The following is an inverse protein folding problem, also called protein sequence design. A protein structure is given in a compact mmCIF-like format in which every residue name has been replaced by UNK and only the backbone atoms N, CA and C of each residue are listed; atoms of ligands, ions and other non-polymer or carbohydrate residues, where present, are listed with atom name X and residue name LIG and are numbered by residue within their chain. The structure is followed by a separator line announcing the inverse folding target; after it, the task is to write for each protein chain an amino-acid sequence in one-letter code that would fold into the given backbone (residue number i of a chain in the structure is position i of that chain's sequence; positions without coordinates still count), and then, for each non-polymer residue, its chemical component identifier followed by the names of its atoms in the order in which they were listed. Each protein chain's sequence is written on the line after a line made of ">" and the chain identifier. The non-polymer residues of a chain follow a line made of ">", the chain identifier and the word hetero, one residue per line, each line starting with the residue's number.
data_IF_937312227489
#
_entry.id   IF_937312227489
#
_cell.length_a   1.000
_cell.length_b   1.000
_cell.length_c   1.000
_cell.angle_alpha   90.00
_cell.angle_beta   90.00
_cell.angle_gamma   90.00
#
_symmetry.space_group_name_H-M   'P 1'
#
loop_
_entity.id
_entity.type
_entity.pdbx_description
1 polymer ?
#
# COMPACT_ATOMS: atom_id res chain seq x y z
N UNK A 1 6.68 10.95 -1.43
CA UNK A 1 7.11 10.03 0.13
C UNK A 1 9.49 10.38 -0.40
N UNK A 2 9.70 10.26 0.80
CA UNK A 2 11.05 10.66 0.93
C UNK A 2 11.82 9.39 0.28
N UNK A 3 12.76 9.55 -0.64
CA UNK A 3 13.86 8.41 -1.30
C UNK A 3 15.35 8.58 -0.47
N UNK A 4 15.01 7.54 0.28
CA UNK A 4 16.55 6.87 0.77
C UNK A 4 17.20 6.49 -0.08
N UNK A 5 18.44 6.38 0.46
CA UNK A 5 19.83 5.63 -0.29
C UNK A 5 19.81 4.43 0.09
N UNK A 6 20.77 3.57 -0.39
CA UNK A 6 20.98 2.01 -0.50
C UNK A 6 21.26 1.53 0.99
N UNK A 7 22.11 2.97 1.85
CA UNK A 7 22.45 2.20 3.29
C UNK A 7 21.64 2.10 4.36
N UNK A 8 20.68 3.49 4.08
CA UNK A 8 19.53 3.58 4.92
C UNK A 8 18.50 2.99 4.40
N UNK A 9 18.04 2.19 3.09
CA UNK A 9 17.07 1.19 3.30
C UNK A 9 17.70 -0.10 3.39
N UNK A 10 18.90 -0.22 3.48
CA UNK A 10 19.47 -1.71 4.33
C UNK A 10 18.97 -1.59 6.05
N UNK A 11 19.58 -0.57 6.41
CA UNK A 11 19.11 -0.41 8.20
C UNK A 11 17.60 -0.17 7.89
N UNK A 12 16.69 0.07 7.21
CA UNK A 12 14.86 0.08 7.82
C UNK A 12 14.42 -1.53 6.95
N UNK A 13 15.29 -2.41 6.40
CA UNK A 13 14.84 -3.59 6.05
C UNK A 13 15.10 -4.13 7.47
N UNK A 14 16.62 -3.94 7.96
CA UNK A 14 16.84 -4.64 9.29
C UNK A 14 16.23 -4.05 10.50
N UNK A 15 15.67 -3.14 10.87
CA UNK A 15 14.61 -2.31 11.47
C UNK A 15 13.38 -3.37 11.25
N UNK A 16 12.93 -3.53 9.98
CA UNK A 16 11.37 -4.50 9.96
C UNK A 16 11.13 -5.98 10.00
N UNK A 17 12.65 -6.55 9.86
CA UNK A 17 13.04 -7.34 10.03
C UNK A 17 12.96 -8.15 11.29
N UNK A 18 13.42 -7.42 12.11
CA UNK A 18 13.42 -7.38 13.54
C UNK A 18 12.42 -6.74 14.34
N UNK A 19 10.91 -6.14 14.09
CA UNK A 19 9.94 -5.67 14.60
C UNK A 19 8.85 -7.31 14.46
N UNK A 20 8.12 -7.36 15.15
CA UNK A 20 7.08 -8.43 15.24
C UNK A 20 5.65 -7.50 14.32
N UNK A 21 5.42 -8.45 13.80
CA UNK A 21 3.93 -8.04 12.63
C UNK A 21 3.19 -7.20 13.94
N UNK A 22 2.70 -6.61 13.56
CA UNK A 22 1.25 -6.13 14.28
C UNK A 22 -0.04 -7.74 14.38
N UNK A 23 -0.88 -7.36 15.53
CA UNK A 23 -1.83 -8.56 15.83
C UNK A 23 -2.81 -7.92 15.12
N UNK A 24 -2.67 -8.76 13.95
CA UNK A 24 -4.08 -8.28 12.75
C UNK A 24 -5.40 -8.22 13.18
N UNK A 25 -6.04 -7.69 13.06
CA UNK A 25 -8.14 -7.84 13.70
C UNK A 25 -8.35 -8.88 12.43
N UNK A 26 -9.99 -9.03 12.65
CA UNK A 26 -10.09 -10.13 11.67
C UNK A 26 -10.63 -10.27 10.45
N UNK A 27 -10.70 -8.76 10.10
CA UNK A 27 -11.08 -8.72 8.67
C UNK A 27 -9.85 -8.89 8.30
N UNK A 28 -8.85 -8.20 8.74
CA UNK A 28 -7.19 -8.10 7.64
C UNK A 28 -6.73 -10.15 7.92
N UNK A 29 -6.71 -10.78 8.51
CA UNK A 29 -6.55 -12.10 8.79
C UNK A 29 -7.22 -12.80 7.63
N UNK A 30 -8.98 -12.18 7.30
CA UNK A 30 -9.61 -12.95 6.25
C UNK A 30 -9.02 -12.43 5.24
N UNK A 31 -8.76 -11.42 5.21
CA UNK A 31 -8.58 -10.79 3.81
C UNK A 31 -6.94 -11.35 3.15
N UNK A 32 -5.97 -11.39 4.49
CA UNK A 32 -4.25 -12.30 4.09
C UNK A 32 -4.44 -13.92 3.81
N UNK A 33 -5.43 -14.83 4.60
CA UNK A 33 -5.96 -15.86 4.63
C UNK A 33 -6.11 -16.12 3.15
N UNK A 34 -7.40 -15.54 2.59
CA UNK A 34 -7.82 -15.61 1.38
C UNK A 34 -6.77 -15.55 0.41
N UNK A 35 -5.65 -14.41 0.90
CA UNK A 35 -4.66 -13.78 -0.56
C UNK A 35 -3.61 -15.08 -0.58
N UNK A 36 -3.53 -15.59 1.16
CA UNK A 36 -2.64 -16.74 0.77
C UNK A 36 -3.63 -18.40 -0.08
N UNK A 37 -4.71 -18.57 0.19
CA UNK A 37 -5.07 -19.05 -0.08
C UNK A 37 -5.37 -19.25 -1.91
N UNK A 38 -5.59 -18.23 -2.16
CA UNK A 38 -5.61 -17.63 -3.97
C UNK A 38 -4.48 -17.78 -4.30
N UNK A 39 -3.09 -17.27 -3.70
CA UNK A 39 -2.14 -17.05 -4.34
C UNK A 39 -0.40 -18.22 -4.03
N UNK A 40 -1.12 -18.80 -3.06
CA UNK A 40 0.11 -19.47 -2.15
C UNK A 40 1.06 -18.45 -0.82
N UNK A 41 1.60 -19.25 -0.34
CA UNK A 41 2.74 -18.35 0.27
C UNK A 41 3.75 -17.60 0.26
N UNK A 42 4.14 -18.43 -1.20
CA UNK A 42 5.09 -17.84 -1.96
C UNK A 42 5.25 -16.17 -2.22
N UNK A 43 6.38 -15.63 -1.87
CA UNK A 43 6.49 -14.14 -2.34
C UNK A 43 6.73 -14.18 -3.95
N UNK A 44 6.21 -12.96 -4.81
CA UNK A 44 6.80 -12.74 -5.98
C UNK A 44 6.03 -12.30 -6.80
N UNK A 45 6.54 -11.95 -7.41
CA UNK A 45 5.69 -10.58 -8.24
C UNK A 45 4.20 -10.10 -8.43
N UNK A 46 3.69 -11.30 -9.39
CA UNK A 46 2.30 -11.49 -9.82
C UNK A 46 1.32 -11.25 -8.12
N UNK A 47 1.81 -12.19 -6.93
CA UNK A 47 1.42 -11.77 -5.93
C UNK A 47 1.88 -10.33 -5.21
N UNK A 48 2.75 -9.70 -5.54
CA UNK A 48 2.87 -8.44 -4.91
C UNK A 48 1.91 -7.13 -5.86
N UNK A 49 1.70 -7.27 -7.30
CA UNK A 49 0.77 -6.78 -7.99
C UNK A 49 -0.46 -6.95 -7.48
N UNK A 50 -1.33 -7.95 -7.29
CA UNK A 50 -2.38 -8.24 -6.41
C UNK A 50 -2.42 -7.25 -5.26
N UNK A 51 -1.25 -7.21 -4.57
CA UNK A 51 -1.31 -6.66 -3.27
C UNK A 51 -1.54 -4.95 -3.59
N UNK A 52 -0.99 -4.50 -4.69
CA UNK A 52 -0.59 -3.15 -4.70
C UNK A 52 -2.45 -3.01 -5.35
N UNK A 53 -3.02 -3.68 -6.01
CA UNK A 53 -4.02 -3.76 -6.76
C UNK A 53 -5.11 -3.14 -5.15
N UNK A 54 -4.53 -3.66 -4.55
CA UNK A 54 -5.72 -3.61 -3.28
C UNK A 54 -5.24 -2.92 -2.39
N UNK A 55 -4.17 -2.17 -2.12
CA UNK A 55 -3.20 -1.50 -1.12
C UNK A 55 -3.88 -0.10 -1.44
N UNK A 56 -4.02 0.31 -2.45
CA UNK A 56 -4.76 2.00 -3.13
C UNK A 56 -5.81 2.05 -2.69
N UNK A 57 -6.37 1.22 -2.23
CA UNK A 57 -8.80 0.89 -2.46
C UNK A 57 -8.94 2.17 -1.14
N UNK A 58 -8.34 1.67 0.06
CA UNK A 58 -9.03 2.30 1.07
C UNK A 58 -8.74 4.02 1.01
N UNK A 59 -7.29 4.71 -0.01
CA UNK A 59 -7.34 6.49 0.21
C UNK A 59 -8.25 6.67 -0.60
N UNK A 60 -8.67 5.85 -2.16
CA UNK A 60 -9.65 6.49 -2.77
C UNK A 60 -10.78 6.33 -2.11
N UNK A 61 -11.60 5.04 -1.15
CA UNK A 61 -12.66 5.22 -0.44
C UNK A 61 -12.38 6.71 0.22
N UNK A 62 -11.43 7.00 1.35
CA UNK A 62 -11.36 7.86 1.90
C UNK A 62 -11.33 9.54 1.50
N UNK A 63 -10.86 9.85 0.24
CA UNK A 63 -10.89 10.86 -0.39
C UNK A 63 -12.49 10.72 -1.26
N UNK A 64 -12.91 10.38 -1.38
CA UNK A 64 -14.34 9.86 -1.71
C UNK A 64 -15.31 10.39 -0.95
N UNK A 65 -14.96 9.96 0.52
CA UNK A 65 -15.88 10.32 1.62
C UNK A 65 -15.20 11.88 1.94
N UNK A 66 -14.42 12.40 2.04
CA UNK A 66 -14.10 13.88 2.05
C UNK A 66 -14.32 14.56 1.68
N UNK A 67 -14.78 14.57 0.18
CA UNK A 67 -15.02 15.23 -1.28
C UNK A 67 -16.35 15.25 -0.96
N UNK A 68 -17.64 14.27 -0.72
CA UNK A 68 -18.99 14.11 -0.41
C UNK A 68 -19.15 14.94 1.22
N UNK A 69 -17.99 14.99 1.88
CA UNK A 69 -18.55 15.70 3.25
C UNK A 69 -18.24 17.15 2.55
N UNK A 70 -17.06 17.57 1.64
CA UNK A 70 -16.61 19.29 1.52
C UNK A 70 -18.13 19.88 1.09
N UNK A 71 -19.20 19.20 0.05
CA UNK A 71 -19.90 19.64 -0.86
C UNK A 71 -20.80 19.90 -0.03
N UNK A 72 -21.19 19.37 1.42
CA UNK A 72 -22.00 19.37 2.30
C UNK A 72 -21.70 20.92 3.17
N UNK A 73 -20.38 20.85 3.52
CA UNK A 73 -19.35 22.05 4.60
C UNK A 73 -19.02 23.00 4.18
N UNK A 74 -19.27 23.22 2.64
CA UNK A 74 -18.11 24.20 1.94
C UNK A 74 -18.46 25.60 2.28
N UNK A 75 -19.45 26.06 2.98
CA UNK A 75 -19.97 27.11 3.65
C UNK A 75 -19.11 27.18 5.36
N UNK A 76 -18.48 26.73 5.89
CA UNK A 76 -17.26 26.66 6.29
C UNK A 76 -15.97 26.95 6.11
N UNK A 77 -15.51 27.85 5.94
CA UNK A 77 -13.87 27.72 4.63
C UNK A 77 -12.86 27.29 6.04
N UNK A 78 -12.98 27.05 7.18
CA UNK A 78 -11.98 26.72 7.97
C UNK A 78 -11.93 25.19 8.21
N UNK A 79 -13.48 24.65 7.93
CA UNK A 79 -13.70 23.35 8.18
C UNK A 79 -13.37 22.61 6.92
N UNK A 80 -13.66 23.56 5.55
CA UNK A 80 -13.33 22.81 4.55
C UNK A 80 -11.72 23.39 4.19
N UNK A 81 -11.51 23.67 4.38
CA UNK A 81 -9.86 23.94 4.12
C UNK A 81 -9.16 22.29 4.73
N UNK A 82 -9.44 22.25 6.39
CA UNK A 82 -8.93 20.79 7.20
C UNK A 82 -9.52 19.37 5.89
N UNK A 83 -10.93 19.62 5.73
CA UNK A 83 -11.13 18.53 5.05
C UNK A 83 -10.26 18.04 3.63
N UNK A 84 -9.85 19.19 2.80
CA UNK A 84 -9.24 19.61 1.17
C UNK A 84 -7.59 19.36 1.65
N UNK A 85 -7.01 19.17 3.17
CA UNK A 85 -5.85 18.61 3.24
C UNK A 85 -5.41 17.56 3.29
N UNK A 86 -7.11 16.92 3.70
CA UNK A 86 -7.07 15.55 4.15
C UNK A 86 -7.48 14.68 2.75
N UNK A 87 -7.88 15.47 1.47
CA UNK A 87 -7.74 14.94 0.35
C UNK A 87 -6.48 14.91 -0.15
N UNK A 88 -5.73 16.06 -0.37
CA UNK A 88 -4.11 15.89 -0.40
C UNK A 88 -3.43 14.84 -0.14
N UNK A 89 -3.67 14.61 1.26
CA UNK A 89 -2.69 13.14 1.82
C UNK A 89 -2.97 12.38 1.13
N UNK A 90 -4.22 12.11 0.88
CA UNK A 90 -4.66 10.73 1.12
C UNK A 90 -4.58 10.67 -1.08
N UNK A 91 -4.58 11.21 -1.48
CA UNK A 91 -4.20 11.40 -2.43
C UNK A 91 -2.79 11.46 -2.65
N UNK A 92 -1.76 11.67 -2.32
CA UNK A 92 -0.33 11.32 -2.21
C UNK A 92 -0.42 10.23 -1.92
N UNK A 93 -0.58 9.50 -0.91
CA UNK A 93 -0.99 7.94 -0.80
C UNK A 93 -1.48 7.02 -1.71
N UNK A 94 -2.54 7.90 -2.44
CA UNK A 94 -2.94 6.77 -3.23
C UNK A 94 -1.60 6.66 -4.48
N UNK A 95 -1.46 8.15 -5.11
CA UNK A 95 -0.48 7.93 -6.39
C UNK A 95 0.66 7.21 -5.99
N UNK A 96 1.11 7.13 -4.77
CA UNK A 96 2.40 6.11 -4.22
C UNK A 96 1.87 5.22 -4.71
N UNK A 97 0.81 4.43 -4.44
CA UNK A 97 0.39 3.01 -4.82
C UNK A 97 0.44 2.58 -5.87
N UNK A 98 0.00 3.47 -6.68
CA UNK A 98 0.08 3.51 -7.89
C UNK A 98 1.38 3.16 -8.79
N UNK A 99 2.09 3.91 -8.23
CA UNK A 99 3.22 4.02 -8.66
C UNK A 99 4.23 2.22 -8.63
N UNK A 100 3.93 2.21 -6.87
CA UNK A 100 4.16 0.46 -6.99
C UNK A 100 3.57 -1.29 -7.65
N UNK A 101 2.09 -0.17 -8.30
CA UNK A 101 1.99 -1.11 -9.30
C UNK A 101 2.14 -1.01 -10.64
N UNK A 102 2.15 -0.13 -10.76
CA UNK A 102 2.75 -0.16 -12.76
C UNK A 102 4.00 -0.63 -12.61
N UNK A 103 5.03 -0.35 -11.63
CA UNK A 103 6.58 -0.58 -11.55
C UNK A 103 6.66 -2.14 -11.31
N UNK A 104 5.77 -2.90 -10.87
CA UNK A 104 5.07 -4.60 -10.11
C UNK A 104 4.94 -5.21 -11.68
N UNK A 105 4.24 -4.98 -12.03
CA UNK A 105 3.50 -5.01 -13.30
C UNK A 105 4.10 -5.09 -14.76
N UNK A 106 5.18 -3.81 -14.50
CA UNK A 106 6.38 -3.70 -15.90
C UNK A 106 7.42 -4.67 -15.30
N UNK A 107 7.65 -4.97 -13.97
CA UNK A 107 8.86 -5.61 -13.88
C UNK A 107 8.07 -7.50 -14.26
N UNK A 108 6.98 -7.78 -13.93
CA UNK A 108 6.57 -8.77 -14.34
C UNK A 108 6.10 -9.10 -15.45
N UNK A 109 6.16 -8.09 -16.65
CA UNK A 109 5.93 -8.33 -18.13
C UNK A 109 7.36 -8.79 -18.84
N UNK A 110 8.26 -7.50 -18.24
CA UNK A 110 9.65 -7.90 -18.96
C UNK A 110 10.24 -9.17 -18.53
N UNK A 111 9.84 -9.87 -17.00
CA UNK A 111 10.42 -11.25 -16.66
C UNK A 111 9.45 -12.32 -17.72
N UNK A 112 8.78 -12.18 -18.23
CA UNK A 112 7.78 -12.66 -19.15
C UNK A 112 7.11 -14.35 -17.94
N UNK A 113 7.06 -13.55 -16.87
CA UNK A 113 5.79 -14.50 -16.02
C UNK A 113 4.47 -14.59 -16.36
N UNK A 114 4.30 -16.04 -16.98
CA UNK A 114 2.92 -15.83 -17.31
C UNK A 114 2.13 -15.70 -16.03
N UNK A 115 0.58 -15.18 -16.44
CA UNK A 115 -0.15 -15.02 -15.34
C UNK A 115 -1.71 -15.09 -15.53
N UNK A 116 -2.60 -16.12 -14.79
CA UNK A 116 -3.89 -16.65 -14.86
C UNK A 116 -5.06 -14.97 -15.00
N UNK A 117 -5.39 -14.92 -16.80
CA UNK A 117 -5.95 -13.70 -16.10
C UNK A 117 -7.40 -14.06 -14.91
N UNK A 118 -7.97 -15.05 -14.62
CA UNK A 118 -8.65 -15.15 -14.01
C UNK A 118 -8.31 -14.62 -12.44
N UNK A 119 -7.40 -15.41 -11.94
CA UNK A 119 -6.83 -15.30 -10.83
C UNK A 119 -5.71 -13.54 -10.51
N UNK A 120 -4.99 -13.26 -11.69
CA UNK A 120 -4.31 -12.12 -11.52
C UNK A 120 -4.84 -10.96 -12.28
N UNK A 121 -6.08 -11.30 -13.20
CA UNK A 121 -6.53 -9.93 -13.18
C UNK A 121 -7.77 -9.58 -13.11
N UNK A 122 -8.86 -10.85 -12.93
CA UNK A 122 -10.33 -10.28 -12.34
C UNK A 122 -10.42 -10.61 -11.05
N UNK A 123 -10.17 -11.64 -10.36
CA UNK A 123 -10.42 -11.79 -8.54
C UNK A 123 -9.71 -10.13 -8.44
N UNK A 124 -8.46 -9.91 -8.39
CA UNK A 124 -8.18 -9.23 -7.80
C UNK A 124 -8.95 -7.82 -7.51
N UNK A 125 -9.42 -7.69 -8.91
CA UNK A 125 -10.60 -6.22 -8.54
C UNK A 125 -11.69 -6.83 -7.61
N UNK A 126 -12.25 -7.82 -8.21
CA UNK A 126 -13.32 -8.47 -6.75
C UNK A 126 -13.03 -8.09 -5.28
N UNK A 127 -11.88 -8.31 -5.30
CA UNK A 127 -11.05 -8.21 -3.93
C UNK A 127 -11.39 -6.59 -3.53
N UNK A 128 -10.44 -5.94 -4.72
CA UNK A 128 -10.22 -4.64 -4.32
C UNK A 128 -12.18 -3.75 -4.42
N UNK A 129 -13.11 -4.33 -5.45
CA UNK A 129 -14.23 -3.83 -5.12
C UNK A 129 -15.08 -3.99 -3.56
N UNK A 130 -14.69 -5.01 -2.80
CA UNK A 130 -15.40 -5.26 -2.11
C UNK A 130 -14.56 -4.71 -0.53
N UNK A 131 -13.04 -4.42 -1.04
CA UNK A 131 -12.15 -3.45 0.32
C UNK A 131 -12.49 -1.82 -0.05
N UNK A 132 -12.47 -1.69 -0.96
CA UNK A 132 -13.19 0.02 -1.30
C UNK A 132 -14.67 -0.10 -0.64
N UNK A 133 -15.64 -0.66 -0.78
CA UNK A 133 -16.95 -0.68 -0.14
C UNK A 133 -16.71 -0.69 1.76
N UNK A 134 -16.00 -1.74 1.54
CA UNK A 134 -15.74 -2.18 3.40
C UNK A 134 -14.89 -0.77 3.74
N UNK A 135 -13.60 -0.43 3.51
CA UNK A 135 -12.87 0.87 3.96
C UNK A 135 -14.22 1.60 3.44
N UNK A 136 -15.14 2.35 2.70
CA UNK A 136 -15.68 3.75 2.54
C UNK A 136 -17.02 3.52 4.56
N UNK A 137 -17.53 2.20 4.01
CA UNK A 137 -18.61 2.17 5.26
C UNK A 137 -17.70 2.10 6.38
N UNK A 138 -16.78 1.54 7.06
CA UNK A 138 -16.27 1.84 8.10
C UNK A 138 -15.70 3.04 8.44
N UNK A 139 -14.77 3.62 7.54
CA UNK A 139 -14.43 5.26 7.70
C UNK A 139 -15.76 6.58 7.90
N UNK A 140 -16.91 6.11 7.12
CA UNK A 140 -17.95 6.60 7.39
C UNK A 140 -18.30 6.61 9.03
N UNK A 141 -18.70 5.36 9.36
CA UNK A 141 -19.52 4.91 10.46
C UNK A 141 -18.19 5.20 11.30
N UNK A 142 -17.38 4.32 11.87
CA UNK A 142 -15.99 4.89 12.20
C UNK A 142 -14.69 5.24 11.63
N UNK A 143 -14.43 5.96 11.59
CA UNK A 143 -13.06 6.50 10.75
C UNK A 143 -11.73 5.52 11.59
N UNK A 144 -11.56 5.13 12.55
CA UNK A 144 -11.09 4.31 13.77
C UNK A 144 -10.63 2.84 12.79
N UNK A 145 -11.52 2.28 12.75
CA UNK A 145 -11.64 0.85 11.93
C UNK A 145 -11.18 0.87 10.84
N UNK A 146 -11.48 1.86 9.95
CA UNK A 146 -10.91 2.23 8.54
C UNK A 146 -9.06 2.15 8.78
N UNK A 147 -9.08 2.91 9.46
CA UNK A 147 -7.77 3.17 9.62
C UNK A 147 -6.48 2.23 10.32
N UNK A 148 -7.16 1.56 11.45
CA UNK A 148 -6.74 0.23 11.55
C UNK A 148 -6.40 -0.97 10.82
N UNK A 149 -7.40 -1.17 9.88
CA UNK A 149 -7.63 -1.86 8.64
C UNK A 149 -6.63 -1.63 8.03
N UNK A 150 -6.48 -0.52 6.96
CA UNK A 150 -5.17 -0.07 6.38
C UNK A 150 -3.85 -0.58 7.18
N UNK A 151 -3.52 0.05 8.26
CA UNK A 151 -2.37 -0.07 8.88
C UNK A 151 -2.04 -1.55 9.23
N UNK A 152 -2.73 -1.99 9.80
CA UNK A 152 -2.71 -3.90 9.18
C UNK A 152 -2.36 -4.38 8.06
N UNK A 153 -2.87 -3.28 7.09
CA UNK A 153 -2.43 -4.35 5.53
C UNK A 153 -1.39 -3.80 5.46
N UNK A 154 -0.60 -2.67 5.47
CA UNK A 154 0.43 -1.72 5.23
C UNK A 154 1.37 -2.57 6.36
N UNK A 155 1.53 -2.72 7.51
CA UNK A 155 1.86 -3.88 8.42
C UNK A 155 2.59 -4.76 7.73
N UNK A 156 1.26 -5.62 6.86
CA UNK A 156 1.77 -6.59 6.02
C UNK A 156 2.56 -7.05 5.03
N UNK A 157 2.32 -5.78 4.23
CA UNK A 157 2.87 -5.30 2.94
C UNK A 157 4.66 -5.15 3.47
N UNK A 158 4.50 -4.06 4.28
CA UNK A 158 6.12 -3.63 4.69
C UNK A 158 6.75 -5.16 4.83
N UNK A 159 6.70 -5.88 5.88
CA UNK A 159 7.24 -7.68 6.01
C UNK A 159 7.11 -8.41 4.90
N UNK A 160 6.32 -8.34 4.10
CA UNK A 160 6.21 -9.12 2.55
C UNK A 160 7.48 -8.78 1.72
N UNK A 161 7.78 -7.21 1.34
CA UNK A 161 8.27 -6.47 0.99
C UNK A 161 10.71 -6.78 1.33
N UNK A 162 10.22 -6.90 2.89
CA UNK A 162 11.40 -7.03 3.47
C UNK A 162 11.96 -8.04 3.25
N UNK A 163 11.04 -8.96 4.02
CA UNK A 163 11.31 -10.45 4.26
C UNK A 163 11.39 -10.81 2.21
N UNK A 164 10.93 -10.64 1.32
CA UNK A 164 11.72 -11.17 0.06
C UNK A 164 12.44 -10.59 -0.24
N UNK A 165 13.16 -9.90 0.00
CA UNK A 165 14.52 -9.41 -0.39
C UNK A 165 15.60 -10.04 0.43
N UNK A 166 15.54 -10.34 1.83
CA UNK A 166 16.06 -11.29 2.58
C UNK A 166 16.06 -12.56 1.94
N UNK A 167 15.07 -13.25 1.10
CA UNK A 167 14.52 -14.65 0.78
C UNK A 167 15.37 -14.84 -0.82
N UNK A 168 15.39 -13.78 -1.82
CA UNK A 168 16.06 -13.46 -2.60
C UNK A 168 17.60 -12.52 -3.00
N UNK A 169 18.87 -13.66 -2.59
CA UNK A 169 19.64 -12.08 -2.30
C UNK A 169 20.19 -11.75 -3.85
N UNK A 170 19.75 -12.19 -4.88
CA UNK A 170 20.12 -11.73 -6.28
C UNK A 170 19.54 -10.77 -6.74
N UNK A 171 18.62 -10.31 -5.94
CA UNK A 171 17.82 -8.37 -5.90
C UNK A 171 18.99 -7.75 -6.10
N UNK A 172 20.13 -8.05 -5.49
CA UNK A 172 21.27 -7.05 -4.59
C UNK A 172 21.74 -6.91 -5.88
N UNK A 173 22.02 -7.43 -6.82
CA UNK A 173 23.03 -7.20 -8.33
C UNK A 173 21.99 -6.83 -9.54
N UNK A 174 20.45 -7.27 -9.47
CA UNK A 174 19.71 -7.35 -10.64
C UNK A 174 19.20 -5.23 -10.59
N UNK A 175 19.60 -5.31 -12.07
CA UNK A 175 19.60 -3.29 -11.83
C UNK A 175 18.24 -3.29 -12.23
N UNK A 176 17.68 -2.27 -11.74
CA UNK A 176 16.30 -1.71 -11.58
C UNK A 176 16.45 -0.76 -13.03
N UNK A 177 15.28 -0.82 -13.78
CA UNK A 177 15.18 -0.04 -14.62
C UNK A 177 13.57 -0.27 -15.26
N UNK A 178 13.29 1.15 -15.06
CA UNK A 178 11.37 1.64 -15.91
C UNK A 178 11.42 2.76 -16.44
N UNK A 179 10.47 2.70 -16.77
CA UNK A 179 9.73 4.21 -17.69
C UNK A 179 9.12 4.94 -16.93
N UNK A 180 8.27 4.51 -15.56
CA UNK A 180 8.30 4.90 -14.20
C UNK A 180 9.36 5.94 -12.92
N UNK A 181 10.59 5.39 -13.58
CA UNK A 181 11.83 5.97 -12.85
C UNK A 181 11.91 7.58 -12.49
N UNK A 182 11.23 7.87 -13.38
CA UNK A 182 11.39 9.61 -13.14
C UNK A 182 10.26 10.23 -12.55
N UNK A 183 8.89 9.31 -11.96
CA UNK A 183 7.82 9.35 -11.28
C UNK A 183 8.14 8.86 -9.54
N UNK A 184 8.66 8.02 -9.66
CA UNK A 184 9.01 6.95 -8.53
C UNK A 184 10.10 7.15 -7.84
N UNK A 185 11.56 7.34 -8.55
CA UNK A 185 13.03 7.20 -8.47
C UNK A 185 13.22 6.28 -9.01
N UNK A 186 15.20 6.58 -9.23
CA UNK A 186 15.92 5.39 -9.64
C UNK A 186 16.63 4.72 -7.98
N UNK A 187 16.86 3.26 -8.66
CA UNK A 187 17.49 2.35 -7.50
C UNK A 187 18.84 1.78 -8.16
N UNK A 188 19.65 1.82 -7.37
CA UNK A 188 20.81 0.83 -7.20
C UNK A 188 20.68 -0.40 -8.11
N UNK A 189 19.34 -1.04 -7.79
CA UNK A 189 18.86 -2.92 -7.58
C UNK A 189 17.66 -3.06 -7.38
N UNK A 190 17.32 -3.96 -7.79
CA UNK A 190 15.75 -4.16 -7.47
C UNK A 190 15.57 -4.60 -5.78
N UNK A 191 16.48 -5.30 -4.95
CA UNK A 191 16.32 -4.68 -3.87
C UNK A 191 16.53 -3.47 -3.07
N UNK A 192 17.06 -2.72 -3.56
CA UNK A 192 16.65 -1.32 -3.27
C UNK A 192 15.45 -0.73 -3.64
N UNK A 193 14.61 -1.05 -4.92
CA UNK A 193 13.64 -0.91 -5.10
C UNK A 193 12.46 -1.62 -4.27
N UNK A 194 12.87 -2.70 -4.22
CA UNK A 194 11.68 -3.46 -3.02
C UNK A 194 11.93 -2.97 -1.62
N UNK A 195 12.97 -2.46 -1.02
CA UNK A 195 12.84 -1.72 0.61
C UNK A 195 12.54 -0.51 -0.02
N UNK A 196 12.54 -0.02 -0.66
CA UNK A 196 11.77 1.12 -0.60
C UNK A 196 10.05 1.34 -0.72
N UNK A 197 9.55 0.40 -1.43
CA UNK A 197 8.38 0.00 -1.61
C UNK A 197 7.99 -0.30 0.35
N UNK A 198 8.85 -1.06 0.63
CA UNK A 198 8.77 -1.71 1.97
C UNK A 198 8.80 -0.79 2.94
N UNK A 199 9.44 0.43 2.56
CA UNK A 199 9.76 1.47 3.40
C UNK A 199 8.46 2.60 3.46
N UNK A 200 7.86 2.58 1.81
CA UNK A 200 7.02 3.56 1.81
C UNK A 200 5.14 2.76 2.31
N UNK A 201 5.51 1.76 2.91
CA UNK A 201 4.31 1.05 3.31
C UNK A 201 4.54 1.10 4.80
N UNK A 202 5.69 1.16 5.58
CA UNK A 202 6.03 1.33 6.59
C UNK A 202 5.30 2.76 7.13
N UNK A 203 5.67 3.95 6.03
CA UNK A 203 5.07 5.67 6.20
C UNK A 203 3.57 5.36 6.04
N UNK A 204 2.95 4.37 5.33
CA UNK A 204 1.86 4.40 5.23
C UNK A 204 1.16 3.91 6.48
N UNK A 205 1.29 2.91 6.88
CA UNK A 205 1.04 2.44 8.06
C UNK A 205 1.12 3.72 9.51
N UNK A 206 2.18 4.19 9.58
CA UNK A 206 2.48 5.00 10.46
C UNK A 206 1.17 5.97 10.05
N UNK A 207 1.43 6.99 9.31
CA UNK A 207 -0.15 7.91 8.98
C UNK A 207 -1.11 7.47 9.11
N UNK A 208 -1.19 6.09 9.19
CA UNK A 208 -2.39 5.67 9.13
C UNK A 208 -2.95 5.53 10.70
N UNK A 209 -1.93 4.99 11.22
CA UNK A 209 -1.79 4.93 13.34
C UNK A 209 -1.83 6.25 13.60
N UNK A 210 -1.67 7.62 12.82
CA UNK A 210 -1.98 8.62 13.73
C UNK A 210 -3.32 8.92 13.55
N UNK A 211 -3.73 8.55 12.51
CA UNK A 211 -4.90 9.04 12.92
C UNK A 211 -6.08 8.01 13.77
N UNK A 212 -5.79 6.99 13.88
CA UNK A 212 -6.38 5.83 14.73
C UNK A 212 -7.40 6.94 15.77
N UNK A 213 -6.79 8.14 16.56
CA UNK A 213 -7.73 8.73 18.11
C UNK A 213 -8.13 9.87 17.04
N UNK A 214 -7.82 10.41 16.12
CA UNK A 214 -8.37 12.01 15.89
C UNK A 214 -9.63 11.29 15.38
N UNK A 215 -10.33 12.91 15.34
CA UNK A 215 -11.41 12.89 14.32
C UNK A 215 -11.07 13.17 12.60
N UNK A 216 -12.40 12.26 12.86
CA UNK A 216 -12.39 12.04 10.83
C UNK A 216 -11.83 13.51 9.77
N UNK A 217 -11.32 14.80 10.28
CA UNK A 217 -10.80 15.64 9.47
C UNK A 217 -10.45 16.72 10.63
N UNK A 218 -9.74 16.12 11.61
CA UNK A 218 -8.35 17.30 12.22
C UNK A 218 -7.47 17.49 11.78
#
# INVERSE_FOLDING_TARGET
>A
MERLNSEQLKQEQGQTLAAPRMRYGFLARLLFFSMDLLYGRKKGLSKFKVLEIIARVPYQAWENVAYVAMTHIHADPVFARRIFDRIKETRIQQDNEQWHLLIIQELTANKGIAENLLLHGFIPQVIAFFYYHISWILYVIRPRWSYLLNAYFEDHAEHEYMEYVAEYPDLETERFESIFAEDYGQFASLADLFRQIGYDERVHKLESLTYVNAARFQ
#
